data_IF_045887078574
#
_entry.id   IF_045887078574
#
_cell.length_a   1.000
_cell.length_b   1.000
_cell.length_c   1.000
_cell.angle_alpha   90.00
_cell.angle_beta   90.00
_cell.angle_gamma   90.00
#
_symmetry.space_group_name_H-M   'P 1'
#
loop_
_entity.id
_entity.type
_entity.pdbx_description
1 polymer ?
#
# COMPACT_ATOMS: atom_id res chain seq x y z
N UNK A 1 -3.14 -17.20 7.70
CA UNK A 1 -1.87 -17.96 6.83
C UNK A 1 -0.77 -17.46 7.56
N UNK A 2 0.07 -18.39 7.91
CA UNK A 2 0.85 -17.91 9.03
C UNK A 2 2.20 -17.86 8.02
N UNK A 3 3.36 -17.23 8.12
CA UNK A 3 4.76 -16.48 7.34
C UNK A 3 5.08 -17.53 6.62
N UNK A 4 5.69 -18.85 6.95
CA UNK A 4 6.49 -19.91 6.52
C UNK A 4 5.37 -20.39 5.00
N UNK A 5 4.07 -20.45 5.53
CA UNK A 5 3.32 -21.24 4.48
C UNK A 5 3.28 -20.03 3.15
N UNK A 6 3.20 -18.50 3.78
CA UNK A 6 3.72 -17.52 2.38
C UNK A 6 5.10 -17.66 1.76
N UNK A 7 5.90 -17.89 2.37
CA UNK A 7 7.53 -18.07 1.57
C UNK A 7 7.51 -19.62 0.74
N UNK A 8 6.74 -20.25 1.10
CA UNK A 8 6.85 -21.78 0.51
C UNK A 8 5.92 -21.53 -0.72
N UNK A 9 5.35 -20.65 -0.60
CA UNK A 9 4.11 -20.42 -1.89
C UNK A 9 4.89 -19.58 -2.91
N UNK A 10 6.46 -18.60 -2.71
CA UNK A 10 7.01 -17.77 -3.47
C UNK A 10 8.39 -18.42 -3.48
N UNK A 11 8.90 -19.58 -4.13
CA UNK A 11 10.19 -20.45 -3.27
C UNK A 11 11.42 -19.34 -4.41
N UNK A 12 10.56 -18.95 -5.68
CA UNK A 12 12.06 -18.27 -6.49
C UNK A 12 11.74 -17.11 -5.89
N UNK A 13 11.44 -16.52 -4.89
CA UNK A 13 11.95 -15.40 -4.02
C UNK A 13 12.88 -15.57 -2.69
N UNK A 14 13.76 -14.35 -3.00
CA UNK A 14 14.29 -14.56 -0.94
C UNK A 14 13.53 -14.25 -0.16
N UNK A 15 13.79 -15.45 1.10
CA UNK A 15 12.84 -15.57 1.96
C UNK A 15 12.90 -13.94 2.44
N UNK A 16 14.22 -13.17 2.87
CA UNK A 16 14.34 -11.78 3.42
C UNK A 16 13.22 -10.66 2.98
N UNK A 17 12.97 -11.39 1.51
CA UNK A 17 12.17 -9.81 0.65
C UNK A 17 10.84 -10.29 1.09
N UNK A 18 10.05 -11.39 1.08
CA UNK A 18 8.87 -11.76 1.66
C UNK A 18 8.34 -11.35 3.09
N UNK A 19 9.52 -11.24 4.09
CA UNK A 19 9.38 -11.28 5.44
C UNK A 19 9.30 -9.11 5.21
N UNK A 20 9.94 -8.99 4.59
CA UNK A 20 10.02 -7.29 4.48
C UNK A 20 8.47 -6.73 3.74
N UNK A 21 8.23 -7.41 2.76
CA UNK A 21 7.30 -7.24 1.81
C UNK A 21 5.85 -7.71 3.33
N UNK A 22 5.34 -8.49 3.78
CA UNK A 22 4.69 -9.15 4.97
C UNK A 22 4.62 -7.94 5.92
N UNK A 23 5.85 -7.35 6.55
CA UNK A 23 6.21 -6.54 7.53
C UNK A 23 5.00 -5.07 6.89
N UNK A 24 5.48 -4.70 5.63
CA UNK A 24 5.19 -3.12 5.32
C UNK A 24 3.30 -4.01 5.12
N UNK A 25 3.26 -4.91 4.65
CA UNK A 25 1.49 -5.18 4.41
C UNK A 25 0.28 -4.91 6.00
N UNK A 26 1.09 -5.42 6.84
CA UNK A 26 0.12 -5.18 8.00
C UNK A 26 1.22 -3.78 8.74
N UNK A 27 1.83 -3.33 9.02
CA UNK A 27 2.52 -2.15 9.49
C UNK A 27 2.17 -0.75 8.44
N UNK A 28 1.88 -0.61 6.98
CA UNK A 28 1.53 0.64 6.65
C UNK A 28 0.43 0.30 6.16
N UNK A 29 -0.34 -0.93 5.44
CA UNK A 29 -1.47 -0.91 4.22
C UNK A 29 -2.74 -1.83 5.19
N UNK A 30 -2.45 -2.42 5.83
CA UNK A 30 -3.58 -3.52 6.86
C UNK A 30 -3.71 -2.57 7.62
N UNK A 31 -4.10 -0.89 7.81
CA UNK A 31 -4.87 0.08 8.81
C UNK A 31 -5.70 -0.52 9.76
N UNK A 32 -6.67 -1.41 9.00
CA UNK A 32 -7.93 -1.48 10.13
C UNK A 32 -7.73 -3.18 10.60
N UNK A 33 -6.92 -3.56 10.11
CA UNK A 33 -6.19 -4.99 10.93
C UNK A 33 -6.98 -6.18 10.33
N UNK A 34 -7.69 -6.17 9.39
CA UNK A 34 -8.48 -7.08 9.01
C UNK A 34 -8.12 -8.47 8.00
N UNK A 35 -6.34 -8.24 7.74
CA UNK A 35 -5.96 -9.14 7.13
C UNK A 35 -5.95 -9.14 5.24
N UNK A 36 -6.58 -8.08 5.21
CA UNK A 36 -7.02 -7.32 3.28
C UNK A 36 -6.80 -6.08 3.64
N UNK A 37 -6.16 -5.54 2.46
CA UNK A 37 -6.00 -4.19 2.21
C UNK A 37 -7.51 -3.92 1.23
N UNK A 38 -7.92 -2.87 2.25
CA UNK A 38 -9.04 -2.47 0.86
C UNK A 38 -9.20 -0.72 0.90
N UNK A 39 -10.39 -0.61 0.25
CA UNK A 39 -10.19 1.37 0.04
C UNK A 39 -10.70 1.65 1.03
N UNK A 40 -11.79 0.78 2.51
CA UNK A 40 -11.73 1.63 3.82
C UNK A 40 -10.28 1.68 5.09
N UNK A 41 -8.52 1.19 4.27
CA UNK A 41 -7.43 1.19 4.60
C UNK A 41 -7.23 3.10 4.41
N UNK A 42 -6.88 2.72 3.56
CA UNK A 42 -7.11 4.43 2.94
C UNK A 42 -7.98 5.53 3.43
N UNK A 43 -9.42 5.10 3.46
CA UNK A 43 -9.47 6.51 4.01
C UNK A 43 -9.74 6.28 5.71
N UNK A 44 -9.41 5.10 6.33
CA UNK A 44 -9.05 6.06 7.49
C UNK A 44 -7.51 6.82 8.10
N UNK A 45 -6.59 5.99 6.74
CA UNK A 45 -5.82 7.35 7.02
C UNK A 45 -6.15 8.74 6.40
N UNK A 46 -6.43 8.83 5.80
CA UNK A 46 -7.08 10.11 5.08
C UNK A 46 -8.27 10.84 6.36
N UNK A 47 -8.96 10.14 6.97
CA UNK A 47 -9.79 10.52 8.03
C UNK A 47 -8.64 11.39 9.42
N UNK A 48 -7.54 10.03 9.66
CA UNK A 48 -7.08 10.74 10.44
C UNK A 48 -5.92 12.16 10.41
N UNK A 49 -5.69 12.01 9.14
CA UNK A 49 -5.16 13.33 8.46
C UNK A 49 -5.51 14.28 8.92
N UNK A 50 -7.09 13.98 8.21
CA UNK A 50 -7.71 15.26 8.53
C UNK A 50 -8.18 15.53 10.29
N UNK A 51 -8.31 14.58 11.01
CA UNK A 51 -8.32 14.92 12.26
C UNK A 51 -7.19 15.33 13.38
N UNK A 52 -6.18 15.46 12.75
CA UNK A 52 -4.46 15.78 13.24
C UNK A 52 -4.36 17.32 12.79
N UNK A 53 -4.42 17.47 11.59
CA UNK A 53 -3.71 18.42 10.64
C UNK A 53 -4.85 19.42 10.13
N UNK A 54 -6.35 18.88 10.53
CA UNK A 54 -7.63 20.17 9.93
C UNK A 54 -8.11 19.52 8.36
N UNK A 55 -9.57 18.93 8.88
CA UNK A 55 -10.43 18.75 8.29
C UNK A 55 -10.56 19.70 7.03
N UNK A 56 -9.96 19.58 5.69
CA UNK A 56 -10.70 20.14 4.44
C UNK A 56 -8.98 21.05 4.18
N UNK A 57 -8.11 20.90 5.05
CA UNK A 57 -6.87 21.98 5.13
C UNK A 57 -5.93 20.86 3.44
N UNK A 58 -4.99 21.93 3.03
CA UNK A 58 -4.38 21.43 1.86
C UNK A 58 -3.66 19.90 2.38
N UNK A 59 -3.48 19.66 3.42
CA UNK A 59 -3.05 18.72 3.47
C UNK A 59 -3.77 17.04 3.55
N UNK A 60 -4.69 17.41 4.14
CA UNK A 60 -6.31 16.32 3.95
C UNK A 60 -6.33 16.10 2.78
N UNK A 61 -6.52 17.86 1.45
CA UNK A 61 -6.84 17.48 0.30
C UNK A 61 -6.00 17.06 -0.19
N UNK A 62 -4.77 16.76 -0.64
CA UNK A 62 -4.02 15.99 -1.09
C UNK A 62 -3.42 14.39 -0.52
N UNK A 63 -3.83 14.46 0.22
CA UNK A 63 -3.74 12.91 1.10
C UNK A 63 -4.37 12.37 0.42
N UNK A 64 -5.91 12.76 0.47
CA UNK A 64 -7.21 12.20 -0.23
C UNK A 64 -7.03 12.03 -1.76
N UNK A 65 -6.24 13.03 -2.84
CA UNK A 65 -6.19 12.84 -3.79
C UNK A 65 -4.86 11.64 -3.91
N UNK A 66 -3.74 12.01 -3.43
CA UNK A 66 -2.70 10.60 -3.33
C UNK A 66 -3.08 9.11 -2.84
N UNK A 67 -3.37 9.13 -1.65
CA UNK A 67 -4.12 7.78 -1.27
C UNK A 67 -4.95 7.48 -2.38
N UNK A 68 -5.95 8.31 -2.81
CA UNK A 68 -6.91 7.53 -3.86
C UNK A 68 -6.45 6.81 -5.32
N UNK A 69 -5.23 7.87 -5.32
CA UNK A 69 -4.34 7.43 -6.86
C UNK A 69 -3.75 6.26 -6.58
N UNK A 70 -3.18 6.03 -5.39
CA UNK A 70 -2.64 4.42 -4.92
C UNK A 70 -3.12 3.67 -4.94
N UNK A 71 -4.39 3.93 -4.34
CA UNK A 71 -5.20 2.50 -4.41
C UNK A 71 -5.98 2.10 -5.96
N UNK A 72 -5.92 2.94 -6.25
CA UNK A 72 -6.33 2.88 -8.17
C UNK A 72 -5.37 1.68 -8.66
N UNK A 73 -4.10 2.55 -8.28
CA UNK A 73 -3.15 2.57 -9.08
C UNK A 73 -2.38 0.98 -8.71
N UNK A 74 -2.81 0.14 -7.53
CA UNK A 74 -2.48 -0.98 -6.82
C UNK A 74 -3.87 -2.39 -7.29
N UNK A 75 -4.99 -1.65 -7.68
CA UNK A 75 -6.05 -2.60 -8.18
C UNK A 75 -6.13 -2.62 -10.20
N UNK A 76 -5.16 -1.54 -10.15
CA UNK A 76 -4.65 -1.44 -11.76
C UNK A 76 -3.72 -2.52 -12.23
N UNK A 77 -2.87 -2.66 -11.41
CA UNK A 77 -1.88 -3.40 -11.48
C UNK A 77 -2.12 -4.80 -11.14
N UNK A 78 -3.28 -4.75 -10.44
CA UNK A 78 -3.60 -6.37 -10.38
C UNK A 78 -4.88 -6.60 -10.98
N UNK A 79 -5.66 -5.97 -12.22
CA UNK A 79 -6.47 -6.11 -13.24
C UNK A 79 -7.66 -6.26 -11.79
N UNK A 80 -7.80 -5.88 -10.97
CA UNK A 80 -9.02 -5.42 -9.88
C UNK A 80 -9.83 -4.41 -9.78
N UNK A 81 -10.99 -4.67 -9.07
CA UNK A 81 -11.81 -3.88 -9.14
C UNK A 81 -11.92 -3.15 -7.64
N UNK A 82 -12.60 -1.55 -7.86
CA UNK A 82 -11.76 -0.81 -6.46
C UNK A 82 -12.51 -1.09 -5.24
N UNK A 83 -13.63 -1.97 -5.20
CA UNK A 83 -14.04 -2.71 -4.35
C UNK A 83 -14.00 -4.14 -3.59
N UNK A 84 -12.70 -4.94 -4.67
CA UNK A 84 -12.00 -6.19 -4.29
C UNK A 84 -11.18 -5.59 -3.13
N UNK A 85 -10.69 -6.62 -2.74
CA UNK A 85 -9.37 -6.92 -1.68
C UNK A 85 -8.17 -7.12 -2.05
N UNK A 86 -7.32 -6.56 -1.78
CA UNK A 86 -5.68 -7.38 -2.01
C UNK A 86 -5.45 -8.13 -0.72
N UNK A 87 -5.04 -9.49 -0.85
CA UNK A 87 -4.49 -10.41 0.18
C UNK A 87 -3.46 -9.86 0.32
N UNK A 88 -3.08 -10.65 1.58
CA UNK A 88 -1.45 -10.73 1.84
C UNK A 88 -0.50 -11.79 0.58
N UNK A 89 -1.65 -12.87 -0.18
CA UNK A 89 -0.65 -13.40 -1.04
C UNK A 89 -0.60 -12.49 -2.60
N UNK A 90 -1.77 -12.09 -3.02
CA UNK A 90 -2.14 -10.52 -3.58
C UNK A 90 -0.79 -9.73 -3.64
N UNK A 91 -0.63 -9.43 -2.63
CA UNK A 91 0.67 -8.28 -2.04
C UNK A 91 1.99 -8.76 -2.28
N UNK A 92 2.21 -9.73 -2.00
CA UNK A 92 3.44 -10.66 -2.17
C UNK A 92 3.64 -11.03 -4.07
N UNK A 93 2.59 -11.41 -4.62
CA UNK A 93 2.67 -11.51 -5.94
C UNK A 93 3.19 -10.57 -6.68
N UNK A 94 1.94 -9.08 -6.61
CA UNK A 94 2.22 -7.88 -6.96
C UNK A 94 4.51 -7.41 -6.78
N UNK A 95 4.69 -7.45 -5.22
CA UNK A 95 5.82 -7.07 -5.77
C UNK A 95 6.96 -8.22 -6.55
N UNK A 96 6.35 -9.35 -6.45
CA UNK A 96 7.59 -10.26 -6.91
C UNK A 96 7.63 -10.24 -8.34
N UNK A 97 6.54 -9.95 -8.89
CA UNK A 97 6.29 -9.78 -10.25
C UNK A 97 6.82 -7.95 -10.73
N UNK A 98 7.23 -7.21 -10.17
CA UNK A 98 7.85 -5.95 -9.87
C UNK A 98 9.34 -6.04 -10.24
N UNK A 99 10.08 -6.98 -9.64
CA UNK A 99 11.17 -7.93 -9.54
C UNK A 99 11.68 -7.77 -10.87
N UNK A 100 10.94 -8.57 -11.82
CA UNK A 100 11.04 -8.99 -12.89
C UNK A 100 10.44 -8.26 -14.21
N UNK A 101 10.07 -6.79 -13.25
CA UNK A 101 9.09 -5.84 -14.84
C UNK A 101 9.87 -5.10 -15.15
N UNK A 102 10.23 -4.41 -16.41
CA UNK A 102 10.79 -3.59 -17.30
C UNK A 102 10.73 -2.12 -16.59
N UNK A 103 9.76 -1.84 -16.34
CA UNK A 103 9.46 -0.83 -15.82
C UNK A 103 8.67 -1.10 -13.77
N UNK A 104 9.27 0.26 -13.19
CA UNK A 104 8.69 0.11 -12.20
C UNK A 104 7.25 0.35 -11.68
N UNK A 105 6.82 -0.38 -10.77
CA UNK A 105 5.11 -0.74 -10.63
C UNK A 105 4.73 1.29 -10.28
N UNK A 106 3.79 1.83 -10.99
CA UNK A 106 3.03 2.84 -10.74
C UNK A 106 2.78 3.01 -9.64
N UNK A 107 2.15 2.36 -8.82
CA UNK A 107 1.71 2.59 -7.59
C UNK A 107 2.75 2.67 -6.50
N UNK A 108 4.28 1.98 -6.45
CA UNK A 108 5.20 2.28 -5.96
C UNK A 108 5.50 3.76 -5.98
N UNK A 109 6.02 4.60 -6.76
CA UNK A 109 6.13 5.62 -7.36
C UNK A 109 4.85 6.27 -6.26
N UNK A 110 3.63 6.77 -6.41
CA UNK A 110 2.82 7.13 -5.87
C UNK A 110 2.73 6.94 -4.35
N UNK A 111 3.07 5.67 -3.77
CA UNK A 111 2.95 5.20 -2.62
C UNK A 111 4.22 6.05 -1.96
N UNK A 112 5.54 6.00 -2.49
CA UNK A 112 6.55 6.30 -2.30
C UNK A 112 6.60 8.11 -2.01
N UNK A 113 5.84 8.64 -3.19
CA UNK A 113 6.14 10.43 -3.11
C UNK A 113 5.06 10.67 -1.96
N UNK A 114 3.92 9.60 -1.84
CA UNK A 114 2.75 10.24 -1.02
C UNK A 114 3.48 10.05 0.51
N UNK A 115 3.85 9.12 0.93
CA UNK A 115 4.87 8.74 2.00
C UNK A 115 5.54 9.98 2.44
N UNK A 116 6.35 10.18 1.34
CA UNK A 116 7.66 11.34 1.54
C UNK A 116 6.86 12.65 1.78
N UNK A 117 5.69 13.03 1.36
CA UNK A 117 5.00 14.39 1.80
C UNK A 117 4.18 13.66 3.07
N UNK A 118 3.89 13.16 3.78
CA UNK A 118 3.18 12.49 5.11
C UNK A 118 4.44 13.01 5.91
N UNK A 119 5.35 12.54 6.00
CA UNK A 119 6.81 12.35 6.62
C UNK A 119 7.66 13.91 6.75
N UNK A 120 7.70 14.45 5.67
CA UNK A 120 7.88 15.53 5.51
C UNK A 120 7.07 16.88 6.37
N UNK A 121 7.01 16.96 7.51
CA UNK A 121 5.93 18.07 8.26
C UNK A 121 6.84 19.41 7.87
N UNK A 122 8.05 19.27 7.47
CA UNK A 122 8.90 20.83 7.17
C UNK A 122 8.19 21.50 5.58
N UNK A 123 8.14 21.14 5.08
CA UNK A 123 8.02 21.05 3.49
C UNK A 123 8.61 22.40 2.56
N UNK A 124 10.50 21.91 3.28
CA UNK A 124 11.14 22.75 2.83
C UNK A 124 12.50 21.57 2.53
#
# INVERSE_FOLDING_TARGET
>A
MNLEDVIDMFPDIEPFLIRKWHYAFYTFFDLIGNDVIEWRDFQQLIDAIGAVRGMGGEDHIAARISLTDVWHSMCETMNKDYKEKITLVDWIGMWANSLTAEKEPAWQKAYLDYMFRLLDASGK
#
